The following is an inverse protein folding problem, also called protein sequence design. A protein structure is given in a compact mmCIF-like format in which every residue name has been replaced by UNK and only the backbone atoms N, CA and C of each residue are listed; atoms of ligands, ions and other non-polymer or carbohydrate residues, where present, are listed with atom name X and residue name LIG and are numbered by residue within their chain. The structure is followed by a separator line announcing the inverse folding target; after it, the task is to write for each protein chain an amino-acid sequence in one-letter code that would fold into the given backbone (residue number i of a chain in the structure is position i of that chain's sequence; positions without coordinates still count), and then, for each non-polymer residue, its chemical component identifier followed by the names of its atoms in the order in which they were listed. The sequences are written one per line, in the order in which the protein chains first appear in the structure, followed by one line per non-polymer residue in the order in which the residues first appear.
data_IF_092600770977
#
_entry.id   IF_092600770977
#
_cell.length_a   1.000
_cell.length_b   1.000
_cell.length_c   1.000
_cell.angle_alpha   90.00
_cell.angle_beta   90.00
_cell.angle_gamma   90.00
#
_symmetry.space_group_name_H-M   'P 1'
#
loop_
_entity.id
_entity.type
_entity.pdbx_description
1 polymer ?
#
# COMPACT_ATOMS: atom_id res chain seq x y z
N UNK A 1 28.92 33.05 29.22
CA UNK A 1 28.51 31.61 28.55
C UNK A 1 28.44 30.60 29.45
N UNK A 2 27.27 30.29 30.74
CA UNK A 2 27.21 29.04 31.11
C UNK A 2 25.08 28.90 31.48
N UNK A 3 25.11 29.40 31.24
CA UNK A 3 23.40 29.50 31.75
C UNK A 3 22.28 28.93 30.74
N UNK A 4 23.22 28.66 29.26
CA UNK A 4 22.22 27.59 28.04
C UNK A 4 21.98 26.52 28.63
N UNK A 5 22.88 26.05 29.04
CA UNK A 5 22.80 24.66 29.52
C UNK A 5 21.81 24.17 30.62
N UNK A 6 21.42 24.99 31.72
CA UNK A 6 20.98 24.53 32.69
C UNK A 6 19.55 25.44 31.91
N UNK A 7 19.05 25.48 31.27
CA UNK A 7 17.72 25.43 30.49
C UNK A 7 17.46 24.52 29.81
N UNK A 8 18.17 24.36 29.29
CA UNK A 8 18.41 22.45 28.17
C UNK A 8 18.21 21.34 29.18
N UNK A 9 18.84 20.93 30.17
CA UNK A 9 19.07 20.08 30.68
C UNK A 9 17.36 20.25 32.03
N UNK A 10 16.61 21.47 32.26
CA UNK A 10 15.35 21.60 32.89
C UNK A 10 14.13 21.30 31.67
N UNK A 11 14.47 21.94 30.48
CA UNK A 11 13.62 21.51 29.26
C UNK A 11 13.33 19.97 28.92
N UNK A 12 15.22 19.43 28.86
CA UNK A 12 15.13 18.12 28.59
C UNK A 12 14.31 16.98 29.66
N UNK A 13 14.27 17.35 31.26
CA UNK A 13 13.73 16.53 31.74
C UNK A 13 12.08 17.31 31.76
N UNK A 14 11.94 17.96 31.91
CA UNK A 14 10.67 18.37 31.34
C UNK A 14 9.86 17.36 30.35
N UNK A 15 10.64 17.20 29.03
CA UNK A 15 10.51 16.44 27.46
C UNK A 15 10.10 14.47 28.60
N UNK A 16 11.30 14.27 29.03
CA UNK A 16 11.17 13.06 29.68
C UNK A 16 10.10 12.51 30.78
N UNK A 17 9.62 13.74 31.60
CA UNK A 17 8.52 13.45 32.43
C UNK A 17 6.99 13.37 31.97
N UNK A 18 6.90 14.22 30.73
CA UNK A 18 5.89 14.45 29.95
C UNK A 18 5.84 12.77 29.10
N UNK A 19 6.91 11.87 28.93
CA UNK A 19 6.91 10.92 28.34
C UNK A 19 6.51 9.48 29.33
N UNK A 20 6.45 9.85 30.38
CA UNK A 20 5.37 8.69 30.88
C UNK A 20 4.04 9.16 30.88
N UNK A 21 3.34 8.04 30.21
CA UNK A 21 2.01 7.67 29.86
C UNK A 21 1.26 8.15 31.02
N UNK A 22 0.43 8.90 31.48
CA UNK A 22 -0.33 9.38 32.27
C UNK A 22 -1.82 9.08 31.41
N UNK A 23 -1.84 7.93 31.25
CA UNK A 23 -2.92 7.28 30.64
C UNK A 23 -3.34 5.59 30.69
N UNK A 24 -2.54 5.35 31.94
CA UNK A 24 -3.76 4.33 32.79
C UNK A 24 -4.59 3.73 33.49
N UNK A 25 -5.43 5.35 33.38
CA UNK A 25 -6.72 4.94 34.57
C UNK A 25 -8.01 5.86 33.90
N UNK A 26 -7.75 6.08 32.33
CA UNK A 26 -8.84 6.70 31.59
C UNK A 26 -9.69 5.69 30.73
N UNK A 27 -10.99 5.20 31.27
CA UNK A 27 -11.54 4.38 30.15
C UNK A 27 -11.05 4.81 28.76
N UNK A 28 -10.40 4.14 28.02
CA UNK A 28 -10.53 4.32 26.58
C UNK A 28 -12.05 4.35 25.71
N UNK A 29 -11.92 5.63 25.58
CA UNK A 29 -13.47 6.10 25.52
C UNK A 29 -13.55 6.19 23.66
N UNK A 30 -14.04 5.12 22.72
CA UNK A 30 -14.13 5.40 21.31
C UNK A 30 -14.11 3.33 20.92
N UNK A 31 -14.20 3.65 19.33
CA UNK A 31 -14.22 2.39 18.69
C UNK A 31 -13.09 2.05 18.78
N UNK A 32 -12.50 0.59 19.44
CA UNK A 32 -10.84 0.74 19.28
C UNK A 32 -10.51 0.51 17.31
N UNK A 33 -9.46 0.96 17.01
CA UNK A 33 -8.83 0.44 15.97
C UNK A 33 -9.44 -0.95 15.61
N UNK A 34 -10.18 -1.70 14.33
CA UNK A 34 -9.73 -2.66 13.97
C UNK A 34 -8.24 -2.88 14.47
N UNK A 35 -8.30 -4.49 15.25
CA UNK A 35 -7.01 -5.36 15.14
C UNK A 35 -6.32 -5.72 13.59
N UNK A 36 -5.56 -4.85 13.34
CA UNK A 36 -4.86 -5.10 11.47
C UNK A 36 -4.78 -6.63 11.39
N UNK A 37 -5.31 -7.09 10.52
CA UNK A 37 -5.39 -8.32 9.85
C UNK A 37 -4.20 -8.90 9.83
N UNK A 38 -3.68 -10.06 10.59
CA UNK A 38 -2.33 -10.62 10.48
C UNK A 38 -2.35 -11.62 9.16
N UNK A 39 -1.97 -11.14 8.23
CA UNK A 39 -2.33 -11.56 7.04
C UNK A 39 -1.86 -10.80 5.36
N UNK A 40 -2.12 -9.25 6.06
CA UNK A 40 -1.63 -8.44 5.00
C UNK A 40 -0.02 -8.41 4.54
N UNK A 41 0.07 -9.25 3.71
CA UNK A 41 1.60 -9.33 2.88
C UNK A 41 1.39 -7.55 2.09
N UNK A 42 2.41 -6.50 2.90
CA UNK A 42 2.73 -5.36 2.75
C UNK A 42 3.42 -5.63 1.52
N UNK A 43 2.56 -5.22 0.18
CA UNK A 43 2.83 -5.49 -1.78
C UNK A 43 4.18 -3.94 -1.80
N UNK A 44 4.04 -3.23 -0.44
CA UNK A 44 4.98 -1.55 -1.00
C UNK A 44 4.41 -0.46 -0.94
N UNK A 45 4.58 0.54 -0.72
CA UNK A 45 4.16 1.85 -0.19
C UNK A 45 3.31 2.68 -1.72
N UNK A 46 3.85 1.85 -2.64
CA UNK A 46 3.83 1.82 -4.07
C UNK A 46 1.95 1.74 -4.69
N UNK A 47 1.53 0.67 -4.11
CA UNK A 47 0.40 0.30 -4.27
C UNK A 47 -0.67 0.91 -3.28
N UNK A 48 -1.83 1.05 -4.03
CA UNK A 48 -3.57 1.61 -3.16
C UNK A 48 -3.52 0.59 -2.03
N UNK A 49 -4.35 0.19 -1.10
CA UNK A 49 -4.37 0.10 0.35
C UNK A 49 -5.69 -1.22 -0.42
N UNK A 50 -5.15 -2.65 -0.35
CA UNK A 50 -6.17 -3.26 -1.50
C UNK A 50 -5.78 -3.66 -2.91
N UNK A 51 -4.91 -3.12 -2.90
CA UNK A 51 -4.45 -2.85 -4.62
C UNK A 51 -3.58 -4.31 -4.82
N UNK A 52 -3.07 -4.34 -4.07
CA UNK A 52 -2.14 -5.67 -4.19
C UNK A 52 -2.76 -7.17 -4.03
N UNK A 53 -3.29 -6.63 -3.09
CA UNK A 53 -4.37 -8.14 -2.79
C UNK A 53 -5.04 -8.53 -3.94
N UNK A 54 -5.83 -7.48 -4.27
CA UNK A 54 -6.71 -7.96 -5.86
C UNK A 54 -5.85 -8.40 -6.67
N UNK A 55 -4.36 -7.77 -7.17
CA UNK A 55 -3.43 -7.82 -8.25
C UNK A 55 -3.22 -9.26 -8.29
N UNK A 56 -2.98 -9.94 -6.79
CA UNK A 56 -2.07 -10.75 -6.51
C UNK A 56 -3.56 -12.39 -6.46
N UNK A 57 -4.60 -11.89 -6.25
CA UNK A 57 -5.61 -13.25 -6.72
C UNK A 57 -5.59 -13.20 -7.78
N UNK A 58 -5.11 -12.11 -9.30
CA UNK A 58 -5.54 -12.41 -10.67
C UNK A 58 -4.30 -13.36 -10.71
N UNK A 59 -2.96 -12.72 -10.77
CA UNK A 59 -1.66 -13.93 -10.69
C UNK A 59 -1.64 -15.15 -10.41
N UNK A 60 -2.16 -15.54 -9.38
CA UNK A 60 -2.53 -16.65 -8.38
C UNK A 60 -3.52 -17.43 -9.91
N UNK A 61 -4.23 -16.67 -9.86
CA UNK A 61 -5.46 -17.51 -10.93
C UNK A 61 -4.54 -17.65 -12.19
N UNK A 62 -3.38 -17.41 -12.87
CA UNK A 62 -2.82 -17.10 -13.80
C UNK A 62 -3.47 -16.14 -14.94
N UNK A 63 -4.55 -15.51 -14.41
CA UNK A 63 -5.41 -14.41 -15.71
C UNK A 63 -4.46 -12.90 -15.58
N UNK A 64 -4.88 -12.63 -16.55
CA UNK A 64 -4.62 -11.16 -17.24
C UNK A 64 -5.47 -9.70 -16.23
N UNK A 65 -4.39 -9.15 -15.47
CA UNK A 65 -4.52 -8.35 -14.99
C UNK A 65 -5.22 -7.05 -15.74
N UNK A 66 -7.00 -6.77 -15.12
CA UNK A 66 -7.57 -5.95 -16.01
C UNK A 66 -6.91 -4.11 -16.33
N UNK A 67 -6.46 -3.54 -16.78
CA UNK A 67 -6.59 -2.58 -17.42
C UNK A 67 -7.98 -1.48 -16.67
N UNK A 68 -7.68 -0.21 -16.05
CA UNK A 68 -8.72 0.80 -16.04
C UNK A 68 -9.56 1.08 -17.00
N UNK A 69 -9.15 0.83 -18.47
CA UNK A 69 -10.08 0.69 -19.78
C UNK A 69 -11.11 -0.59 -20.13
N UNK A 70 -10.96 -1.72 -19.28
CA UNK A 70 -11.22 -2.86 -19.51
C UNK A 70 -12.16 -3.43 -18.31
N UNK A 71 -12.35 -2.51 -17.14
CA UNK A 71 -13.42 -2.54 -16.43
C UNK A 71 -15.16 -2.75 -16.75
N UNK A 72 -15.32 -4.28 -16.94
CA UNK A 72 -16.80 -4.90 -17.37
C UNK A 72 -16.10 -6.08 -18.82
N UNK A 73 -15.18 -6.03 -18.70
CA UNK A 73 -14.43 -7.30 -19.61
C UNK A 73 -14.28 -7.99 -19.05
N UNK A 74 -14.36 -9.53 -19.04
CA UNK A 74 -13.30 -10.76 -18.56
C UNK A 74 -12.01 -11.18 -19.10
N UNK A 75 -11.13 -11.02 -18.11
CA UNK A 75 -9.49 -11.54 -18.34
C UNK A 75 -9.69 -12.76 -19.58
N UNK A 76 -10.14 -13.29 -19.63
CA UNK A 76 -9.99 -14.31 -21.11
C UNK A 76 -10.80 -13.51 -22.17
N UNK A 77 -11.60 -12.82 -22.47
CA UNK A 77 -12.30 -11.92 -23.29
C UNK A 77 -11.01 -10.89 -23.66
N UNK A 78 -9.97 -9.94 -22.86
CA UNK A 78 -8.99 -9.19 -23.35
C UNK A 78 -8.36 -10.12 -23.94
N UNK A 79 -7.78 -11.04 -22.97
CA UNK A 79 -6.70 -12.21 -23.97
C UNK A 79 -6.79 -12.59 -25.05
N UNK A 80 -7.91 -12.52 -25.55
CA UNK A 80 -8.87 -13.27 -26.66
C UNK A 80 -8.31 -12.03 -27.85
N UNK A 81 -9.06 -10.85 -27.37
CA UNK A 81 -8.68 -9.66 -27.85
C UNK A 81 -7.44 -9.30 -28.75
N UNK A 82 -6.58 -9.25 -27.89
CA UNK A 82 -5.17 -9.61 -27.70
C UNK A 82 -4.25 -10.07 -28.62
N UNK A 83 -4.89 -11.54 -28.91
CA UNK A 83 -4.42 -12.51 -29.37
C UNK A 83 -4.54 -12.50 -31.12
N UNK A 84 -6.19 -11.86 -31.25
CA UNK A 84 -6.73 -11.75 -32.56
C UNK A 84 -5.84 -10.09 -33.01
N UNK A 85 -5.36 -9.51 -32.58
CA UNK A 85 -4.42 -8.19 -33.17
C UNK A 85 -4.82 -6.82 -32.55
N UNK A 86 -6.25 -6.80 -31.73
CA UNK A 86 -6.56 -5.87 -31.46
C UNK A 86 -5.91 -5.20 -30.12
N UNK A 87 -5.52 -3.89 -30.10
CA UNK A 87 -4.60 -2.93 -29.18
C UNK A 87 -6.08 -2.51 -28.13
N UNK A 88 -5.64 -2.88 -26.75
CA UNK A 88 -6.46 -2.58 -25.52
C UNK A 88 -6.25 -0.98 -25.32
N UNK A 89 -6.88 -0.18 -25.30
CA UNK A 89 -7.26 1.07 -25.02
C UNK A 89 -5.66 1.64 -23.70
N UNK A 90 -5.09 2.71 -23.70
CA UNK A 90 -4.33 2.83 -22.93
C UNK A 90 -2.81 2.16 -22.93
N UNK A 91 -2.83 0.74 -23.69
CA UNK A 91 -1.16 -0.04 -23.99
C UNK A 91 -0.40 0.97 -24.65
N UNK A 92 -1.23 2.23 -25.20
CA UNK A 92 0.41 2.93 -26.28
C UNK A 92 1.06 4.34 -25.63
N UNK A 93 0.72 3.88 -23.91
CA UNK A 93 1.28 4.99 -22.73
C UNK A 93 2.52 4.32 -22.80
N UNK A 94 3.82 4.67 -22.85
CA UNK A 94 5.07 4.31 -22.04
C UNK A 94 5.11 4.41 -21.03
N UNK A 95 4.85 6.02 -20.40
CA UNK A 95 4.63 6.10 -19.02
C UNK A 95 3.67 5.36 -17.83
N UNK A 96 2.87 5.24 -18.30
CA UNK A 96 1.77 4.45 -17.98
C UNK A 96 2.20 2.74 -17.60
N UNK A 97 2.42 2.40 -18.75
CA UNK A 97 3.16 0.59 -18.85
C UNK A 97 3.88 0.64 -18.24
N UNK A 98 5.07 1.67 -17.58
CA UNK A 98 6.26 1.50 -16.88
C UNK A 98 5.46 1.63 -15.58
N UNK A 99 4.77 2.46 -15.54
CA UNK A 99 3.98 2.62 -13.88
C UNK A 99 3.20 1.37 -13.58
N UNK A 100 2.44 0.70 -14.34
CA UNK A 100 1.80 -0.79 -14.29
C UNK A 100 2.77 -1.81 -14.34
N UNK A 101 3.85 -2.05 -15.25
CA UNK A 101 5.00 -2.96 -14.98
C UNK A 101 5.45 -3.09 -13.52
N UNK A 102 6.22 -1.54 -13.19
CA UNK A 102 6.39 -1.51 -11.73
C UNK A 102 5.79 -2.23 -10.69
N UNK A 103 4.49 -2.05 -10.94
CA UNK A 103 3.08 -2.35 -9.72
C UNK A 103 3.08 -3.84 -10.03
N UNK A 104 3.01 -4.27 -10.88
CA UNK A 104 2.99 -5.82 -11.12
C UNK A 104 4.39 -6.48 -10.42
N UNK A 105 5.22 -6.06 -11.08
CA UNK A 105 6.64 -6.74 -10.35
C UNK A 105 6.54 -6.87 -8.79
N UNK A 106 6.20 -5.40 -8.00
CA UNK A 106 6.15 -5.71 -6.61
C UNK A 106 5.29 -6.77 -5.82
N UNK A 107 4.52 -7.25 -7.03
CA UNK A 107 3.41 -8.13 -6.53
C UNK A 107 4.18 -9.62 -6.60
N UNK A 108 4.75 -9.98 -7.94
CA UNK A 108 5.36 -10.47 -8.20
C UNK A 108 6.81 -11.36 -6.98
N UNK A 109 7.18 -10.01 -6.79
CA UNK A 109 8.76 -9.84 -5.79
C UNK A 109 7.70 -10.40 -4.43
N UNK A 110 6.78 -10.45 -3.92
CA UNK A 110 6.25 -10.39 -2.84
C UNK A 110 5.66 -11.75 -2.44
N UNK A 111 5.51 -12.11 -3.56
CA UNK A 111 4.51 -14.35 -4.03
C UNK A 111 5.85 -14.76 -4.17
N UNK A 112 7.39 -14.72 -4.54
CA UNK A 112 8.43 -15.40 -4.39
C UNK A 112 8.91 -15.15 -2.82
#
# INVERSE_FOLDING_TARGET
MAEINAEALKLKEMFELQKKPALDNEPTVGPMPLPRAEGHISYGGALRPGEGDAIAQYVQQGKRIPRRGEVGLSAEEISKFEELGYVMSGSRHQRMNAIRIRKENQVYSAED
#
